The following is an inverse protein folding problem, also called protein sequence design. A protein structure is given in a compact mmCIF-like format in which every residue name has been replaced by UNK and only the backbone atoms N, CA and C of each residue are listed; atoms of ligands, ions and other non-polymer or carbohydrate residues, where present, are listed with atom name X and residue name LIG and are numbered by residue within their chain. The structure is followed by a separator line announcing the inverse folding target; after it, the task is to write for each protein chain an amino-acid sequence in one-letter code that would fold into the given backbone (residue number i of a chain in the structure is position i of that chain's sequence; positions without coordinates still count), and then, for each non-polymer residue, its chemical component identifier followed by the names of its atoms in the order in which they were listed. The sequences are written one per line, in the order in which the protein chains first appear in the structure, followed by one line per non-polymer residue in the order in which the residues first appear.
data_IF_728042328132
#
_entry.id   IF_728042328132
#
_cell.length_a   1.000
_cell.length_b   1.000
_cell.length_c   1.000
_cell.angle_alpha   90.00
_cell.angle_beta   90.00
_cell.angle_gamma   90.00
#
_symmetry.space_group_name_H-M   'P 1'
#
loop_
_entity.id
_entity.type
_entity.pdbx_description
1 polymer ?
#
# COMPACT_ATOMS: atom_id res chain seq x y z
N UNK A 1 8.85 38.91 -16.44
CA UNK A 1 7.54 38.83 -16.74
C UNK A 1 7.71 36.97 -17.58
N UNK A 2 6.40 36.43 -16.80
CA UNK A 2 5.43 36.38 -16.58
C UNK A 2 5.44 35.06 -15.41
N UNK A 3 4.43 35.39 -14.67
CA UNK A 3 4.06 34.48 -13.26
C UNK A 3 2.76 33.42 -14.19
N UNK A 4 3.27 31.72 -14.84
CA UNK A 4 2.17 31.31 -15.32
C UNK A 4 1.10 31.19 -14.33
N UNK A 5 -0.01 31.36 -14.66
CA UNK A 5 -0.97 31.29 -13.70
C UNK A 5 -1.29 29.98 -13.13
N UNK A 6 -0.35 29.23 -12.18
CA UNK A 6 -0.85 27.79 -11.77
C UNK A 6 -2.69 27.96 -11.70
N UNK A 7 -3.37 27.24 -11.93
CA UNK A 7 -4.45 26.55 -11.77
C UNK A 7 -4.76 26.02 -10.67
N UNK A 8 -5.03 26.14 -9.48
CA UNK A 8 -5.77 25.53 -8.30
C UNK A 8 -6.63 24.45 -8.17
N UNK A 9 -6.85 23.64 -8.59
CA UNK A 9 -7.49 22.17 -9.34
C UNK A 9 -7.52 20.81 -8.37
N UNK A 10 -8.48 20.97 -7.45
CA UNK A 10 -7.98 19.14 -7.44
C UNK A 10 -8.27 18.22 -8.17
N UNK A 11 -7.50 17.09 -7.29
CA UNK A 11 -7.19 15.95 -8.27
C UNK A 11 -7.85 15.69 -9.08
N UNK A 12 -9.13 15.35 -8.22
CA UNK A 12 -10.56 14.71 -9.26
C UNK A 12 -10.68 15.63 -10.46
N UNK A 13 -10.69 16.53 -9.77
CA UNK A 13 -10.76 17.87 -10.89
C UNK A 13 -9.90 17.67 -12.18
N UNK A 14 -8.92 17.29 -12.40
CA UNK A 14 -7.60 17.39 -13.59
C UNK A 14 -7.96 16.52 -13.93
N UNK A 15 -8.54 15.57 -13.06
CA UNK A 15 -8.76 14.07 -14.04
C UNK A 15 -9.81 14.02 -14.75
N UNK A 16 -10.96 15.11 -14.33
CA UNK A 16 -12.13 14.60 -14.97
C UNK A 16 -11.88 15.26 -16.19
N UNK A 17 -11.42 16.42 -16.31
CA UNK A 17 -11.16 18.05 -17.29
C UNK A 17 -9.84 17.19 -18.26
N UNK A 18 -9.03 16.26 -17.78
CA UNK A 18 -8.45 15.11 -18.70
C UNK A 18 -8.53 14.28 -19.40
N UNK A 19 -9.90 13.50 -19.13
CA UNK A 19 -11.39 12.84 -19.85
C UNK A 19 -11.90 13.43 -20.53
N UNK A 20 -12.42 14.51 -20.58
CA UNK A 20 -13.13 15.38 -21.09
C UNK A 20 -12.53 16.09 -22.18
N UNK A 21 -11.20 16.48 -22.29
CA UNK A 21 -10.35 17.49 -23.06
C UNK A 21 -10.63 18.63 -23.21
N UNK A 22 -11.22 19.51 -21.54
CA UNK A 22 -11.46 20.51 -20.74
C UNK A 22 -10.21 21.01 -20.26
N UNK A 23 -9.50 22.01 -20.86
CA UNK A 23 -8.12 22.55 -20.26
C UNK A 23 -9.17 23.67 -18.60
N UNK A 24 -8.18 22.99 -17.42
CA UNK A 24 -8.50 23.09 -15.96
C UNK A 24 -8.32 24.83 -16.42
N UNK A 25 -7.66 25.47 -17.09
CA UNK A 25 -6.69 26.88 -17.17
C UNK A 25 -8.19 27.56 -17.36
N UNK A 26 -8.78 27.55 -18.18
CA UNK A 26 -10.40 27.91 -19.05
C UNK A 26 -11.15 28.11 -17.95
N UNK A 27 -11.72 27.57 -17.10
CA UNK A 27 -12.28 26.78 -15.76
C UNK A 27 -12.10 28.06 -15.19
N UNK A 28 -13.45 28.72 -14.50
CA UNK A 28 -12.98 29.56 -13.13
C UNK A 28 -13.73 28.17 -12.13
N UNK A 29 -12.74 28.14 -11.23
CA UNK A 29 -13.33 27.74 -9.90
C UNK A 29 -13.52 28.05 -8.73
N UNK A 30 -14.87 27.57 -8.00
CA UNK A 30 -15.27 27.87 -6.59
C UNK A 30 -14.84 27.25 -5.72
N UNK A 31 -14.22 26.67 -5.52
CA UNK A 31 -13.74 26.20 -4.58
C UNK A 31 -12.82 26.74 -3.50
N UNK A 32 -12.22 26.72 -1.89
CA UNK A 32 -11.96 26.96 -1.52
C UNK A 32 -10.24 27.61 -1.94
N UNK A 33 -10.14 28.95 -1.82
CA UNK A 33 -8.86 29.63 -2.59
C UNK A 33 -8.55 29.88 -3.95
N UNK A 34 -10.20 29.65 -4.89
CA UNK A 34 -10.36 29.67 -6.16
C UNK A 34 -9.93 28.56 -6.86
N UNK A 35 -10.23 27.61 -5.82
CA UNK A 35 -9.74 25.67 -6.72
C UNK A 35 -11.07 25.74 -7.34
N UNK A 36 -10.41 24.76 -8.65
CA UNK A 36 -11.64 24.63 -9.11
C UNK A 36 -11.60 22.99 -9.21
N UNK A 37 -13.60 22.71 -8.51
CA UNK A 37 -13.59 21.46 -8.61
C UNK A 37 -14.50 20.68 -9.17
N UNK A 38 -15.28 19.54 -9.00
CA UNK A 38 -15.81 18.84 -9.94
C UNK A 38 -16.67 19.40 -10.57
N UNK A 39 -17.00 19.86 -9.81
CA UNK A 39 -18.65 20.40 -9.99
C UNK A 39 -18.57 21.47 -11.13
N UNK A 40 -17.43 22.76 -11.37
CA UNK A 40 -16.81 23.58 -12.19
C UNK A 40 -16.36 23.03 -13.25
N UNK A 41 -15.91 21.76 -13.01
CA UNK A 41 -15.56 21.23 -14.65
C UNK A 41 -16.91 21.01 -15.44
N UNK A 42 -17.70 19.59 -15.03
CA UNK A 42 -18.78 19.38 -15.13
C UNK A 42 -19.99 20.58 -15.72
N UNK A 43 -19.84 21.68 -15.02
CA UNK A 43 -20.52 22.94 -15.50
C UNK A 43 -20.07 23.20 -17.09
N UNK A 44 -18.05 23.50 -17.36
CA UNK A 44 -17.56 23.44 -18.26
C UNK A 44 -17.89 22.65 -19.41
N UNK A 45 -18.11 21.63 -19.50
CA UNK A 45 -18.32 20.52 -20.34
C UNK A 45 -19.84 20.39 -21.12
N UNK A 46 -20.48 20.71 -19.56
CA UNK A 46 -22.27 21.19 -19.99
C UNK A 46 -22.44 22.18 -21.03
N UNK A 47 -21.73 23.44 -20.64
CA UNK A 47 -22.06 24.34 -21.12
C UNK A 47 -21.22 24.40 -22.57
N UNK A 48 -20.49 23.68 -23.17
CA UNK A 48 -20.15 23.68 -25.00
C UNK A 48 -19.15 24.09 -24.66
N UNK A 49 -18.15 25.11 -23.49
CA UNK A 49 -17.30 26.06 -23.74
C UNK A 49 -15.21 25.54 -23.33
N UNK A 50 -14.87 26.04 -24.72
CA UNK A 50 -13.36 25.44 -24.41
C UNK A 50 -13.10 23.69 -24.78
N UNK A 51 -13.22 23.32 -25.75
CA UNK A 51 -12.42 22.37 -26.83
C UNK A 51 -10.96 22.76 -27.03
N UNK A 52 -9.95 22.08 -26.52
CA UNK A 52 -8.49 22.51 -26.69
C UNK A 52 -8.48 21.78 -28.42
N UNK A 53 -7.64 22.76 -29.13
CA UNK A 53 -6.89 22.32 -30.14
C UNK A 53 -6.42 21.15 -30.32
N UNK A 54 -6.00 20.25 -31.09
CA UNK A 54 -6.16 18.94 -30.93
C UNK A 54 -4.38 18.87 -30.54
N UNK A 55 -4.36 18.37 -29.24
CA UNK A 55 -2.90 18.66 -28.76
C UNK A 55 -2.49 16.81 -29.03
N UNK A 56 -0.78 17.38 -29.51
CA UNK A 56 0.04 16.04 -29.83
C UNK A 56 -0.23 15.67 -28.61
N UNK A 57 -0.55 13.90 -29.27
CA UNK A 57 -0.40 12.46 -28.56
C UNK A 57 0.62 12.53 -27.19
N UNK A 58 -0.46 13.04 -26.08
CA UNK A 58 0.51 12.56 -24.71
C UNK A 58 0.78 11.22 -24.72
N UNK A 59 1.66 11.07 -24.36
CA UNK A 59 3.03 10.09 -23.35
C UNK A 59 1.83 9.60 -22.72
N UNK A 60 1.96 8.21 -22.64
CA UNK A 60 0.58 7.57 -21.14
C UNK A 60 1.45 7.55 -20.16
N UNK A 61 0.29 7.82 -19.40
CA UNK A 61 0.86 8.92 -18.22
C UNK A 61 1.77 7.88 -17.04
N UNK A 62 2.14 8.33 -16.73
CA UNK A 62 3.42 7.35 -15.62
C UNK A 62 3.04 5.98 -15.89
N UNK A 63 4.54 5.63 -16.68
CA UNK A 63 4.82 4.13 -16.73
C UNK A 63 5.58 4.01 -14.95
N UNK A 64 4.90 2.63 -14.07
CA UNK A 64 5.23 2.77 -13.09
C UNK A 64 6.88 3.24 -13.00
N UNK A 65 6.95 3.64 -11.89
CA UNK A 65 8.19 4.06 -11.48
C UNK A 65 9.74 2.97 -11.63
N UNK A 66 10.21 3.09 -12.54
CA UNK A 66 11.71 2.01 -13.07
C UNK A 66 11.59 1.11 -11.59
N UNK A 67 11.17 -0.17 -11.59
CA UNK A 67 11.32 -1.57 -10.73
C UNK A 67 13.52 -1.10 -10.40
N UNK A 68 13.79 -1.05 -9.44
CA UNK A 68 14.86 -0.83 -8.83
C UNK A 68 15.85 -1.86 -9.01
N UNK A 69 16.27 -2.54 -10.82
CA UNK A 69 16.64 -3.75 -10.84
C UNK A 69 17.56 -3.97 -9.07
N UNK A 70 17.19 -5.04 -8.62
CA UNK A 70 18.51 -5.32 -7.74
C UNK A 70 19.69 -5.77 -8.26
N UNK A 71 21.03 -5.17 -7.48
CA UNK A 71 22.04 -4.87 -7.94
C UNK A 71 22.60 -6.62 -7.65
N UNK A 72 23.13 -6.83 -8.99
CA UNK A 72 23.83 -8.21 -8.86
C UNK A 72 24.87 -8.90 -7.99
N UNK A 73 24.80 -9.93 -7.96
CA UNK A 73 25.63 -10.14 -6.67
C UNK A 73 27.05 -10.28 -6.72
N UNK A 74 27.64 -10.25 -7.79
CA UNK A 74 28.87 -9.77 -7.54
C UNK A 74 29.38 -7.74 -7.23
N UNK A 75 28.17 -6.70 -7.61
CA UNK A 75 27.77 -5.78 -7.19
C UNK A 75 27.96 -5.25 -5.83
N UNK A 76 26.85 -6.35 -5.03
CA UNK A 76 27.19 -6.47 -3.94
C UNK A 76 28.37 -6.59 -2.70
N UNK A 77 28.79 -8.04 -3.76
CA UNK A 77 30.02 -8.54 -2.78
C UNK A 77 31.21 -6.88 -2.41
N UNK A 78 31.19 -6.06 -3.81
CA UNK A 78 32.32 -5.25 -4.43
C UNK A 78 32.22 -4.20 -2.83
N UNK A 79 30.74 -4.48 -1.97
CA UNK A 79 30.19 -3.13 -0.85
C UNK A 79 30.91 -3.49 0.25
N UNK A 80 31.54 -4.91 0.37
CA UNK A 80 32.14 -5.40 1.34
C UNK A 80 33.52 -5.84 1.22
N UNK A 81 34.57 -5.29 2.42
CA UNK A 81 36.05 -5.83 2.56
C UNK A 81 36.27 -7.14 2.00
N UNK A 82 37.39 -7.48 1.43
CA UNK A 82 37.30 -8.83 0.89
C UNK A 82 37.83 -9.47 2.11
N UNK A 83 36.92 -10.59 2.76
CA UNK A 83 37.80 -11.41 3.82
C UNK A 83 36.85 -11.13 4.62
N UNK A 84 35.80 -10.13 4.67
CA UNK A 84 34.95 -9.73 5.64
C UNK A 84 33.57 -10.14 6.24
N UNK A 85 33.38 -11.30 5.24
CA UNK A 85 31.89 -11.80 4.68
C UNK A 85 31.74 -13.09 5.11
N UNK A 86 31.12 -14.57 4.89
CA UNK A 86 30.89 -15.61 5.17
C UNK A 86 29.65 -15.72 3.85
N UNK A 87 29.68 -16.46 2.88
CA UNK A 87 28.79 -16.91 2.27
C UNK A 87 27.72 -17.94 2.42
N UNK A 88 26.80 -17.44 3.07
CA UNK A 88 25.84 -18.40 3.23
C UNK A 88 24.16 -18.64 1.97
N UNK A 89 24.78 -19.80 1.13
CA UNK A 89 23.51 -19.98 0.21
C UNK A 89 22.64 -20.06 0.68
N UNK A 90 21.36 -19.37 -0.19
CA UNK A 90 20.26 -19.49 0.16
C UNK A 90 19.56 -20.96 -0.07
N UNK A 91 18.73 -21.53 1.00
CA UNK A 91 17.76 -22.79 0.32
C UNK A 91 16.62 -22.40 -0.16
N UNK A 92 15.88 -23.86 -1.14
CA UNK A 92 14.94 -24.08 -1.68
C UNK A 92 13.86 -23.17 -1.27
N UNK A 93 13.54 -22.92 0.22
CA UNK A 93 12.46 -22.51 0.68
C UNK A 93 12.60 -20.88 1.15
N UNK A 94 13.73 -20.72 0.82
CA UNK A 94 13.78 -18.96 1.62
C UNK A 94 14.29 -18.73 -0.05
N UNK A 95 14.48 -19.30 -0.93
CA UNK A 95 14.46 -18.47 -2.57
C UNK A 95 12.99 -18.42 -2.89
N UNK A 96 12.14 -19.44 -2.87
CA UNK A 96 10.29 -19.32 -2.66
C UNK A 96 9.64 -18.23 -2.16
N UNK A 97 10.07 -17.83 -0.63
CA UNK A 97 9.96 -16.98 -0.09
C UNK A 97 10.31 -15.57 -0.61
N UNK A 98 11.56 -15.29 -0.81
CA UNK A 98 12.14 -13.99 -1.39
C UNK A 98 10.93 -13.69 -2.71
N UNK A 99 11.20 -14.81 -3.52
CA UNK A 99 10.24 -14.40 -4.94
C UNK A 99 8.79 -13.83 -5.03
N UNK A 100 8.46 -14.21 -3.96
CA UNK A 100 6.96 -14.59 -3.19
C UNK A 100 6.80 -12.61 -2.65
N UNK A 101 7.88 -12.48 -1.73
CA UNK A 101 7.67 -11.34 -1.10
C UNK A 101 8.41 -10.02 -1.95
N UNK A 102 9.15 -11.05 -3.07
CA UNK A 102 9.31 -9.27 -3.51
C UNK A 102 8.15 -8.88 -4.68
N UNK A 103 7.89 -10.36 -5.68
CA UNK A 103 6.59 -9.77 -6.08
C UNK A 103 5.49 -9.23 -5.48
N UNK A 104 4.63 -9.84 -4.30
CA UNK A 104 3.88 -9.10 -3.36
C UNK A 104 4.10 -7.22 -3.23
N UNK A 105 5.69 -7.11 -2.63
CA UNK A 105 6.07 -5.81 -2.51
C UNK A 105 6.19 -4.67 -3.72
N UNK A 106 6.42 -4.91 -4.94
CA UNK A 106 6.38 -4.29 -6.05
C UNK A 106 5.50 -4.06 -7.07
N UNK A 107 4.69 -4.91 -6.53
CA UNK A 107 3.44 -4.87 -7.58
C UNK A 107 2.04 -4.61 -6.61
N UNK A 108 2.22 -4.82 -5.60
CA UNK A 108 1.04 -4.27 -4.73
C UNK A 108 0.93 -2.86 -3.80
N UNK A 109 0.24 -2.16 -4.15
CA UNK A 109 0.28 -0.82 -3.54
C UNK A 109 -0.59 -1.14 -2.24
N UNK A 110 0.84 -1.48 -0.69
CA UNK A 110 0.47 -1.64 0.39
C UNK A 110 0.58 -0.19 1.24
N UNK A 111 -0.47 -0.39 1.81
CA UNK A 111 -0.61 0.74 2.36
C UNK A 111 -1.09 0.34 4.13
N UNK A 112 -0.64 0.87 5.47
CA UNK A 112 -0.59 0.39 6.57
C UNK A 112 -1.80 1.13 7.75
N UNK A 113 -2.75 0.42 8.33
CA UNK A 113 -3.01 0.98 9.24
C UNK A 113 -3.00 0.60 10.95
N UNK A 114 -3.19 1.09 11.66
CA UNK A 114 -2.66 0.70 12.99
C UNK A 114 -3.82 0.74 14.00
N UNK A 115 -4.44 0.32 14.73
CA UNK A 115 -5.39 0.57 15.67
C UNK A 115 -4.84 0.03 17.32
N UNK A 116 -5.29 0.51 18.25
CA UNK A 116 -5.14 -0.12 19.73
C UNK A 116 -6.50 -1.15 20.19
N UNK A 117 -6.33 -2.41 20.68
CA UNK A 117 -7.32 -2.88 21.02
C UNK A 117 -6.98 -3.50 22.99
N UNK A 118 -8.39 -3.32 23.41
CA UNK A 118 -7.90 -3.37 25.44
C UNK A 118 -8.58 -5.35 25.02
N UNK A 119 -7.45 -6.27 25.49
CA UNK A 119 -7.59 -7.79 26.00
C UNK A 119 -7.86 -7.72 26.90
N UNK A 120 -8.19 -6.87 28.23
CA UNK A 120 -8.54 -7.57 29.31
C UNK A 120 -9.53 -8.78 29.38
N UNK A 121 -10.34 -8.58 29.50
CA UNK A 121 -11.56 -9.48 28.88
C UNK A 121 -11.57 -10.62 27.87
N UNK A 122 -10.73 -10.32 26.97
CA UNK A 122 -10.15 -11.74 26.52
C UNK A 122 -9.20 -12.63 27.26
N UNK A 123 -8.20 -12.08 27.92
CA UNK A 123 -7.35 -12.51 28.64
C UNK A 123 -7.48 -13.51 29.90
N UNK A 124 -8.81 -12.77 30.57
CA UNK A 124 -9.66 -13.53 31.59
C UNK A 124 -10.12 -14.34 30.97
N UNK A 125 -11.00 -14.27 29.81
CA UNK A 125 -11.84 -15.66 29.03
C UNK A 125 -10.73 -16.58 29.15
N UNK A 126 -9.33 -16.71 28.06
CA UNK A 126 -8.40 -17.34 27.90
C UNK A 126 -8.28 -18.21 29.46
N UNK A 127 -7.85 -17.45 30.24
CA UNK A 127 -7.47 -18.17 31.57
C UNK A 127 -9.19 -19.19 31.99
N UNK A 128 -9.83 -18.44 32.17
CA UNK A 128 -11.27 -19.43 32.15
C UNK A 128 -10.93 -20.55 31.35
N UNK A 129 -11.19 -20.56 30.50
CA UNK A 129 -11.48 -21.83 29.56
C UNK A 129 -10.17 -23.05 29.62
N UNK A 130 -9.09 -22.33 29.44
CA UNK A 130 -8.15 -23.11 30.10
C UNK A 130 -7.47 -23.72 31.18
N UNK A 131 -8.23 -23.40 32.28
CA UNK A 131 -8.75 -23.74 33.82
C UNK A 131 -10.08 -25.13 33.41
N UNK A 132 -10.84 -24.44 32.85
CA UNK A 132 -11.53 -25.79 32.27
C UNK A 132 -11.23 -26.52 31.59
N UNK A 133 -10.21 -27.02 31.07
CA UNK A 133 -9.38 -27.51 30.22
C UNK A 133 -9.69 -29.18 30.88
N UNK A 134 -9.99 -30.31 30.51
CA UNK A 134 -10.25 -31.56 31.31
C UNK A 134 -8.37 -31.94 31.33
N UNK A 135 -8.04 -32.97 32.56
CA UNK A 135 -6.98 -32.99 32.36
C UNK A 135 -6.89 -34.31 31.80
N UNK A 136 -5.90 -34.80 30.71
CA UNK A 136 -5.32 -35.81 30.53
C UNK A 136 -3.96 -37.04 31.43
N UNK A 137 -4.60 -38.32 31.72
CA UNK A 137 -3.04 -38.80 31.95
C UNK A 137 -2.69 -39.10 30.50
N UNK A 138 -0.89 -38.88 30.47
CA UNK A 138 -0.31 -39.02 29.64
C UNK A 138 1.04 -39.71 30.45
N UNK A 139 1.53 -40.54 29.57
CA UNK A 139 2.67 -41.80 30.37
C UNK A 139 3.59 -40.88 30.65
N UNK A 140 3.74 -39.23 30.94
CA UNK A 140 4.64 -38.93 31.04
C UNK A 140 4.15 -37.40 32.22
N UNK A 141 2.79 -37.82 32.85
CA UNK A 141 2.20 -37.30 33.91
C UNK A 141 0.59 -36.17 33.66
N UNK A 142 0.28 -35.72 34.26
CA UNK A 142 -1.22 -35.29 33.93
C UNK A 142 -1.46 -33.34 33.07
N UNK A 143 -1.41 -34.01 31.89
CA UNK A 143 -1.68 -32.71 31.03
C UNK A 143 -2.94 -32.48 30.51
N UNK A 144 -2.92 -30.62 30.39
CA UNK A 144 -4.52 -30.68 29.77
C UNK A 144 -4.72 -30.71 28.53
N UNK A 145 -5.91 -31.18 28.30
CA UNK A 145 -6.45 -32.02 26.90
C UNK A 145 -5.86 -30.87 26.01
N UNK A 146 -5.82 -29.38 25.81
CA UNK A 146 -5.83 -28.11 25.09
C UNK A 146 -5.10 -27.28 26.28
N UNK A 147 -4.39 -26.00 25.44
CA UNK A 147 -4.22 -24.73 25.74
C UNK A 147 -4.54 -23.86 25.02
N UNK A 148 -5.45 -23.00 25.30
CA UNK A 148 -5.43 -21.42 24.20
C UNK A 148 -4.71 -20.72 24.24
N UNK A 149 -4.02 -20.05 23.23
CA UNK A 149 -3.20 -19.13 22.77
C UNK A 149 -4.56 -17.96 22.56
N UNK A 150 -3.53 -16.64 22.84
CA UNK A 150 -4.10 -15.17 22.23
C UNK A 150 -4.17 -15.23 20.50
N UNK A 151 -3.37 -15.98 19.78
CA UNK A 151 -3.08 -16.40 18.95
C UNK A 151 -4.12 -16.78 18.18
N UNK A 152 -4.73 -18.28 18.92
CA UNK A 152 -5.77 -19.06 18.34
C UNK A 152 -7.10 -18.20 18.29
N UNK A 153 -7.65 -17.21 19.32
CA UNK A 153 -8.63 -16.33 19.53
C UNK A 153 -8.22 -15.06 18.47
N UNK A 154 -7.47 -14.79 18.18
CA UNK A 154 -6.89 -13.85 17.40
C UNK A 154 -7.30 -14.05 15.58
N UNK A 155 -7.05 -15.60 15.23
CA UNK A 155 -7.35 -16.71 14.11
C UNK A 155 -8.77 -16.72 13.97
N UNK A 156 -9.84 -16.90 15.38
CA UNK A 156 -10.80 -16.77 15.23
C UNK A 156 -11.91 -15.63 15.36
N UNK A 157 -11.53 -14.50 15.68
CA UNK A 157 -12.16 -13.26 14.98
C UNK A 157 -12.42 -13.08 13.97
#
# INVERSE_FOLDING_TARGET
GEGETRTFASPLARRIAREAGVDVSAVTGTGPHGRVVKADVEAAIAGGGAQAAPAAKAAPAGAPAPAVKAMSDDQVLKLFEQGSYDLVPHDNMRKTIARRLVEAKTTIPHFYLTLDCELDALLALRTQINSAAPVKKTDKGEAPAYKLSVNDMVIKA
#
